data_IF_854304473333
#
_entry.id   IF_854304473333
#
_cell.length_a   1.000
_cell.length_b   1.000
_cell.length_c   1.000
_cell.angle_alpha   90.00
_cell.angle_beta   90.00
_cell.angle_gamma   90.00
#
_symmetry.space_group_name_H-M   'P 1'
#
loop_
_entity.id
_entity.type
_entity.pdbx_description
1 polymer ?
#
# COMPACT_ATOMS: atom_id res chain seq x y z
N UNK A 1 0.27 -16.70 35.39
CA UNK A 1 0.57 -16.88 34.34
C UNK A 1 0.56 -16.09 33.84
N UNK A 2 -0.65 -15.09 33.95
CA UNK A 2 -1.10 -13.92 33.39
C UNK A 2 -0.34 -12.68 33.95
N UNK A 3 -0.30 -12.72 35.58
CA UNK A 3 0.56 -11.71 36.20
C UNK A 3 2.03 -11.58 36.23
N UNK A 4 2.72 -12.36 35.42
CA UNK A 4 4.26 -12.43 35.25
C UNK A 4 4.33 -12.07 33.63
N UNK A 5 3.28 -11.91 32.81
CA UNK A 5 3.61 -11.36 31.67
C UNK A 5 3.18 -10.11 31.60
N UNK A 6 2.62 -9.56 32.45
CA UNK A 6 2.40 -7.77 32.57
C UNK A 6 3.39 -6.72 33.31
N UNK A 7 3.87 -7.78 34.30
CA UNK A 7 4.95 -7.37 35.02
C UNK A 7 6.70 -7.37 34.02
N UNK A 8 6.66 -8.14 33.32
CA UNK A 8 7.22 -8.45 32.08
C UNK A 8 7.58 -6.69 31.04
N UNK A 9 6.52 -6.58 30.54
CA UNK A 9 5.66 -5.65 29.56
C UNK A 9 5.85 -4.28 30.42
N UNK A 10 5.83 -4.00 31.45
CA UNK A 10 5.99 -2.63 32.20
C UNK A 10 7.57 -2.52 32.20
N UNK A 11 8.41 -3.47 33.07
CA UNK A 11 9.80 -3.33 32.63
C UNK A 11 10.12 -3.05 31.15
N UNK A 12 9.69 -3.86 30.24
CA UNK A 12 10.04 -3.63 28.98
C UNK A 12 9.84 -2.16 28.61
N UNK A 13 8.66 -1.23 29.22
CA UNK A 13 8.35 -0.01 28.16
C UNK A 13 8.95 0.62 29.02
N UNK A 14 9.52 0.10 30.16
CA UNK A 14 10.27 1.53 30.80
C UNK A 14 11.62 1.43 30.56
N UNK A 15 12.57 0.27 29.84
CA UNK A 15 13.46 0.43 29.17
C UNK A 15 13.46 0.79 27.63
N UNK A 16 12.47 0.31 26.69
CA UNK A 16 12.57 1.31 26.02
C UNK A 16 12.38 2.98 25.81
N UNK A 17 11.54 3.04 26.98
CA UNK A 17 11.79 4.95 27.70
C UNK A 17 13.18 5.06 27.61
N UNK A 18 14.12 4.32 28.17
CA UNK A 18 15.36 4.71 28.80
C UNK A 18 16.34 4.63 27.09
N UNK A 19 15.83 3.98 26.37
CA UNK A 19 16.67 3.55 25.10
C UNK A 19 16.22 5.00 24.12
N UNK A 20 14.84 5.78 24.30
CA UNK A 20 14.48 7.23 23.73
C UNK A 20 15.89 8.12 24.40
N UNK A 21 15.50 8.04 25.63
CA UNK A 21 16.76 9.21 26.42
C UNK A 21 17.84 9.51 26.29
N UNK A 22 19.28 8.08 25.92
CA UNK A 22 19.70 8.12 25.85
C UNK A 22 20.35 7.92 24.70
N UNK A 23 22.08 8.34 23.78
CA UNK A 23 22.52 7.90 22.79
C UNK A 23 23.30 6.43 22.50
N UNK A 24 22.54 5.80 22.00
CA UNK A 24 23.12 4.32 21.43
C UNK A 24 24.47 3.97 21.82
N UNK A 25 25.50 4.92 22.22
CA UNK A 25 26.84 4.15 22.80
C UNK A 25 26.08 4.15 24.53
N UNK A 26 25.80 5.11 24.80
CA UNK A 26 25.30 4.99 26.10
C UNK A 26 24.73 3.35 26.50
N UNK A 27 23.33 3.24 25.47
CA UNK A 27 22.59 2.03 25.98
C UNK A 27 23.57 1.19 25.72
N UNK A 28 24.19 0.56 24.97
CA UNK A 28 25.00 -0.32 24.74
C UNK A 28 26.04 -0.69 25.80
N UNK A 29 26.55 0.89 26.26
CA UNK A 29 27.62 0.22 27.71
C UNK A 29 26.50 -0.48 29.10
N UNK A 30 25.43 0.32 28.78
CA UNK A 30 24.18 0.15 30.04
C UNK A 30 23.91 -1.04 29.94
N UNK A 31 24.25 -2.27 28.42
CA UNK A 31 23.62 -3.41 28.55
C UNK A 31 24.87 -4.70 28.05
N UNK A 32 26.05 -4.11 28.13
CA UNK A 32 27.52 -4.95 27.79
C UNK A 32 27.56 -5.85 29.47
N UNK A 33 26.82 -5.70 30.41
CA UNK A 33 26.84 -6.59 31.86
C UNK A 33 25.83 -7.56 31.84
N UNK A 34 24.72 -7.17 30.96
CA UNK A 34 23.59 -7.86 30.95
C UNK A 34 23.14 -8.72 29.47
N UNK A 35 24.41 -9.76 29.05
CA UNK A 35 24.19 -10.64 28.09
C UNK A 35 22.58 -11.30 27.52
N UNK A 36 21.57 -11.47 27.88
CA UNK A 36 20.16 -12.28 27.97
C UNK A 36 19.01 -10.92 28.34
N UNK A 37 19.65 -10.16 28.61
CA UNK A 37 19.08 -8.57 28.20
C UNK A 37 18.82 -7.99 27.38
N UNK A 38 20.18 -8.10 26.43
CA UNK A 38 20.59 -7.61 25.17
C UNK A 38 20.03 -8.38 24.07
N UNK A 39 20.54 -9.50 24.13
CA UNK A 39 19.92 -10.69 23.35
C UNK A 39 18.33 -10.30 23.06
N UNK A 40 17.44 -10.47 24.18
CA UNK A 40 15.96 -10.45 23.92
C UNK A 40 15.39 -8.82 23.46
N UNK A 41 16.35 -7.93 24.00
CA UNK A 41 15.75 -6.87 23.40
C UNK A 41 16.33 -6.60 22.04
N UNK A 42 17.42 -7.12 21.39
CA UNK A 42 18.13 -7.21 19.76
C UNK A 42 16.77 -8.08 19.08
N UNK A 43 16.73 -9.33 19.91
CA UNK A 43 15.41 -9.81 19.04
C UNK A 43 14.02 -8.95 18.96
N UNK A 44 13.23 -8.55 19.57
CA UNK A 44 12.23 -7.84 19.80
C UNK A 44 12.60 -6.55 19.20
N UNK A 45 13.10 -5.69 18.68
CA UNK A 45 14.16 -4.82 18.33
C UNK A 45 14.29 -5.12 16.89
N UNK A 46 14.46 -6.15 16.38
CA UNK A 46 14.86 -6.56 14.65
C UNK A 46 14.35 -6.24 13.90
N UNK A 47 14.42 -5.69 12.90
CA UNK A 47 13.46 -5.21 11.14
C UNK A 47 13.22 -6.23 10.90
N UNK A 48 12.34 -6.50 10.45
CA UNK A 48 11.56 -7.91 9.88
C UNK A 48 10.81 -7.39 8.86
N UNK A 49 10.61 -8.35 7.86
CA UNK A 49 10.20 -8.01 6.35
C UNK A 49 8.94 -9.06 5.99
N UNK A 50 8.02 -8.67 5.15
CA UNK A 50 7.70 -9.77 4.58
C UNK A 50 7.70 -9.47 3.05
N UNK A 51 7.67 -10.52 2.32
CA UNK A 51 7.40 -10.64 0.99
C UNK A 51 6.30 -11.34 0.29
N UNK A 52 5.79 -11.18 -0.83
CA UNK A 52 4.97 -11.83 -1.58
C UNK A 52 5.24 -11.45 -2.90
N UNK A 53 4.73 -12.20 -3.86
CA UNK A 53 5.25 -12.01 -5.47
C UNK A 53 4.01 -13.48 -5.73
N UNK A 54 2.71 -12.56 -6.43
CA UNK A 54 1.86 -13.80 -6.70
C UNK A 54 1.99 -13.54 -8.62
N UNK A 55 1.37 -14.62 -9.30
CA UNK A 55 1.10 -14.03 -10.63
C UNK A 55 -0.25 -13.38 -10.46
N UNK A 56 -0.18 -12.73 -11.82
CA UNK A 56 -1.81 -11.15 -11.65
C UNK A 56 -2.17 -12.13 -11.70
N UNK A 57 -2.74 -12.60 -12.45
CA UNK A 57 -3.55 -13.57 -13.11
C UNK A 57 -4.85 -14.49 -12.77
N UNK A 58 -3.83 -15.85 -11.80
CA UNK A 58 -3.72 -17.21 -11.03
C UNK A 58 -4.04 -16.65 -10.04
N UNK A 59 -3.36 -16.07 -9.27
CA UNK A 59 -2.84 -16.09 -7.88
C UNK A 59 -1.96 -16.81 -7.40
N UNK A 60 -1.06 -17.46 -8.06
CA UNK A 60 -0.21 -18.07 -7.76
C UNK A 60 0.61 -17.41 -6.98
N UNK A 61 1.12 -18.41 -5.56
CA UNK A 61 1.75 -17.52 -5.05
C UNK A 61 3.51 -18.48 -5.61
N UNK A 62 3.92 -17.13 -6.09
CA UNK A 62 5.60 -16.89 -6.88
C UNK A 62 6.61 -17.28 -5.79
N UNK A 63 6.37 -16.09 -4.99
CA UNK A 63 7.31 -16.45 -3.91
C UNK A 63 6.54 -15.85 -2.70
N UNK A 64 7.21 -16.10 -1.43
CA UNK A 64 6.80 -15.78 -0.06
C UNK A 64 7.93 -15.97 0.71
N UNK A 65 8.02 -14.77 1.86
CA UNK A 65 9.25 -14.53 2.68
C UNK A 65 8.63 -14.07 3.95
N UNK A 66 8.04 -14.54 4.90
CA UNK A 66 7.51 -14.39 6.11
C UNK A 66 8.23 -13.86 7.26
N UNK A 67 9.64 -13.63 7.09
CA UNK A 67 10.54 -12.87 8.70
C UNK A 67 11.99 -13.02 7.73
N UNK A 68 12.85 -12.70 8.77
CA UNK A 68 14.62 -12.90 8.60
C UNK A 68 14.97 -14.08 8.46
N UNK A 69 15.52 -14.64 7.78
CA UNK A 69 16.21 -16.00 7.77
C UNK A 69 17.41 -16.03 8.86
N UNK A 70 18.19 -15.10 9.11
CA UNK A 70 18.88 -15.04 10.17
C UNK A 70 18.52 -15.14 11.81
N UNK A 71 17.23 -14.83 11.76
CA UNK A 71 16.16 -15.15 13.10
C UNK A 71 15.10 -15.84 12.69
N UNK A 72 14.88 -16.74 12.32
CA UNK A 72 14.24 -17.81 12.45
C UNK A 72 12.52 -18.13 13.30
N UNK A 73 11.91 -17.57 13.18
CA UNK A 73 10.87 -17.90 13.91
C UNK A 73 9.29 -18.72 13.14
N UNK A 74 8.48 -19.33 13.99
CA UNK A 74 7.46 -19.74 13.16
C UNK A 74 6.49 -18.89 12.72
N UNK A 75 6.41 -17.46 13.03
CA UNK A 75 5.37 -16.44 12.87
C UNK A 75 5.67 -16.16 10.83
N UNK A 76 5.07 -16.22 10.37
CA UNK A 76 5.00 -16.02 8.97
C UNK A 76 4.25 -14.51 9.12
N UNK A 77 4.51 -13.78 8.99
CA UNK A 77 4.24 -12.17 8.59
C UNK A 77 3.65 -11.73 7.35
N UNK A 78 3.62 -12.47 6.34
CA UNK A 78 3.35 -12.42 5.39
C UNK A 78 2.13 -12.72 5.41
N UNK A 79 1.74 -13.62 6.51
CA UNK A 79 0.18 -14.14 6.27
C UNK A 79 -0.57 -13.89 7.59
N UNK A 80 0.01 -13.67 8.66
CA UNK A 80 -0.05 -14.15 9.99
C UNK A 80 -0.48 -12.73 10.33
N UNK A 81 0.55 -11.83 10.16
CA UNK A 81 0.79 -10.40 10.86
C UNK A 81 -0.50 -9.38 10.21
N UNK A 82 -0.61 -8.68 11.53
CA UNK A 82 -1.63 -7.79 11.13
C UNK A 82 -0.78 -6.04 11.37
N UNK A 83 -1.15 -5.34 10.00
CA UNK A 83 -0.24 -4.15 10.47
C UNK A 83 -0.68 -3.17 9.65
N UNK A 84 -0.32 -1.81 9.91
CA UNK A 84 -1.20 -0.98 9.21
C UNK A 84 -0.52 -0.78 8.12
N UNK A 85 -1.59 -0.50 6.83
CA UNK A 85 -1.38 -0.52 5.02
C UNK A 85 -0.71 1.46 5.08
N UNK A 86 -0.90 2.05 5.64
CA UNK A 86 -0.91 3.40 5.65
C UNK A 86 -1.26 3.77 4.10
N UNK A 87 -0.66 4.53 3.51
CA UNK A 87 -0.94 5.08 2.16
C UNK A 87 -0.93 3.97 1.05
N UNK A 88 -0.62 2.60 1.40
CA UNK A 88 -0.96 1.68 -0.01
C UNK A 88 -2.66 1.42 0.37
N UNK A 89 -3.03 1.91 1.69
CA UNK A 89 -4.42 1.96 1.57
C UNK A 89 -5.15 2.75 0.46
N UNK A 90 -4.65 3.68 0.37
CA UNK A 90 -5.60 4.94 -0.58
C UNK A 90 -6.01 4.43 -2.01
N UNK A 91 -5.53 3.34 -2.93
CA UNK A 91 -6.22 3.27 -3.61
C UNK A 91 -7.62 2.59 -3.66
N UNK A 92 -8.29 2.15 -2.31
CA UNK A 92 -9.61 2.09 -2.05
C UNK A 92 -10.15 2.90 -1.75
N UNK A 93 -9.99 4.02 -1.94
CA UNK A 93 -10.82 5.87 -1.75
C UNK A 93 -10.50 6.02 -3.17
N UNK A 94 -9.55 5.68 -3.76
CA UNK A 94 -9.62 6.50 -5.25
C UNK A 94 -10.52 5.12 -6.34
N UNK A 95 -10.75 4.26 -5.80
CA UNK A 95 -11.52 2.74 -6.35
C UNK A 95 -13.06 3.65 -6.07
N UNK A 96 -12.87 3.80 -4.90
CA UNK A 96 -14.55 4.39 -4.66
C UNK A 96 -15.32 5.91 -5.51
N UNK A 97 -13.72 6.51 -5.54
CA UNK A 97 -14.11 7.76 -6.18
C UNK A 97 -14.95 7.35 -7.43
N UNK A 98 -13.81 6.47 -8.34
CA UNK A 98 -14.07 6.57 -9.56
C UNK A 98 -15.17 5.52 -9.74
N UNK A 99 -15.52 4.27 -8.74
CA UNK A 99 -17.07 3.98 -9.23
C UNK A 99 -18.13 4.92 -8.83
N UNK A 100 -18.47 6.08 -8.40
CA UNK A 100 -19.14 6.53 -8.23
C UNK A 100 -18.69 8.43 -9.25
N UNK A 101 -18.14 7.84 -10.40
CA UNK A 101 -17.95 8.70 -11.32
C UNK A 101 -17.29 9.65 -11.08
N UNK A 102 -16.81 9.95 -10.04
CA UNK A 102 -15.66 11.40 -10.30
C UNK A 102 -14.68 11.13 -10.90
N UNK A 103 -14.25 12.24 -12.03
CA UNK A 103 -13.29 12.21 -12.86
C UNK A 103 -11.36 12.44 -11.94
N UNK A 104 -11.03 11.33 -12.51
CA UNK A 104 -9.52 11.64 -12.21
C UNK A 104 -8.77 13.37 -11.81
N UNK A 105 -9.20 14.23 -12.77
CA UNK A 105 -9.24 15.57 -12.87
C UNK A 105 -9.95 16.22 -11.68
N UNK A 106 -11.24 15.85 -10.65
CA UNK A 106 -11.76 16.72 -9.57
C UNK A 106 -10.61 17.22 -8.71
N UNK A 107 -11.06 18.41 -8.53
CA UNK A 107 -9.98 19.04 -7.80
C UNK A 107 -10.88 19.26 -6.03
N UNK A 108 -9.47 19.01 -5.23
CA UNK A 108 -10.00 19.44 -3.85
C UNK A 108 -8.90 20.32 -2.93
N UNK A 109 -9.51 21.15 -2.35
CA UNK A 109 -8.34 21.65 -1.31
C UNK A 109 -7.10 21.12 -0.44
N UNK A 110 -5.69 21.45 -1.28
CA UNK A 110 -4.67 20.92 -0.33
C UNK A 110 -4.37 21.90 0.75
N UNK A 111 -5.54 21.74 1.33
CA UNK A 111 -5.24 22.40 2.55
C UNK A 111 -5.81 22.26 4.10
N UNK A 112 -5.23 22.10 5.31
CA UNK A 112 -5.28 21.45 6.48
C UNK A 112 -6.85 21.39 7.17
N UNK A 113 -7.63 20.63 7.23
CA UNK A 113 -8.47 20.55 8.09
C UNK A 113 -8.84 19.79 9.36
N UNK A 114 -9.66 20.40 10.17
CA UNK A 114 -9.51 19.86 11.55
C UNK A 114 -11.35 19.36 11.52
N UNK A 115 -11.18 17.65 11.53
CA UNK A 115 -11.90 17.11 12.13
C UNK A 115 -12.24 16.75 13.77
N UNK A 116 -13.20 15.97 14.44
CA UNK A 116 -13.61 15.55 15.57
C UNK A 116 -13.84 13.94 15.24
N UNK A 117 -12.53 13.23 16.20
CA UNK A 117 -13.07 12.14 16.53
C UNK A 117 -13.31 11.02 18.17
N UNK A 118 -13.88 10.68 18.67
CA UNK A 118 -13.76 9.74 19.88
C UNK A 118 -12.60 9.27 19.99
N UNK A 119 -11.19 9.67 21.48
CA UNK A 119 -10.73 8.57 21.49
C UNK A 119 -10.86 7.68 22.04
N UNK A 120 -9.96 7.02 22.68
CA UNK A 120 -9.72 5.94 22.83
C UNK A 120 -11.14 5.50 24.60
N UNK A 121 -10.86 7.18 24.79
CA UNK A 121 -11.55 7.06 26.25
C UNK A 121 -13.01 7.59 25.90
N UNK A 122 -13.24 8.08 24.88
CA UNK A 122 -14.22 8.60 24.21
C UNK A 122 -15.11 9.89 24.43
N UNK A 123 -14.03 10.49 24.64
CA UNK A 123 -13.65 12.28 24.91
C UNK A 123 -13.47 12.56 23.64
N UNK A 124 -14.05 13.80 23.01
CA UNK A 124 -14.21 14.48 22.12
C UNK A 124 -12.63 14.75 21.72
N UNK A 125 -11.83 14.50 20.64
CA UNK A 125 -10.35 15.16 20.37
C UNK A 125 -10.24 15.88 18.90
N UNK A 126 -10.06 16.67 18.92
CA UNK A 126 -9.49 17.32 17.17
C UNK A 126 -8.38 16.66 16.85
N UNK A 127 -8.62 16.04 15.60
CA UNK A 127 -7.68 15.51 14.73
C UNK A 127 -7.49 16.57 13.71
N UNK A 128 -6.27 16.95 13.58
CA UNK A 128 -5.84 17.63 12.29
C UNK A 128 -4.68 17.10 11.64
N UNK A 129 -5.71 16.03 10.22
CA UNK A 129 -4.29 15.46 9.42
C UNK A 129 -3.46 16.49 9.14
N UNK A 130 -1.93 16.33 8.77
CA UNK A 130 -0.87 16.89 7.61
C UNK A 130 -0.98 16.08 6.20
N UNK A 131 -0.04 16.52 5.35
CA UNK A 131 0.66 15.65 4.59
C UNK A 131 2.39 15.61 5.05
N UNK A 132 2.99 14.47 4.38
CA UNK A 132 3.88 14.31 5.39
C UNK A 132 4.86 15.29 5.08
N UNK A 133 5.04 15.62 3.99
CA UNK A 133 6.36 17.22 3.38
C UNK A 133 5.71 18.53 4.33
N UNK A 134 4.70 18.15 5.14
CA UNK A 134 4.19 19.44 5.28
C UNK A 134 3.46 20.69 4.31
N UNK A 135 3.61 19.87 3.02
CA UNK A 135 3.06 20.91 1.74
C UNK A 135 1.71 20.96 2.41
N UNK A 136 1.23 22.56 1.55
CA UNK A 136 -0.04 22.71 1.58
C UNK A 136 -0.31 23.45 -0.17
N UNK A 137 -1.14 23.28 -0.54
CA UNK A 137 -1.82 24.04 -1.75
C UNK A 137 -3.28 24.88 -2.03
N UNK A 138 -2.77 24.98 -3.26
CA UNK A 138 -4.69 25.18 -3.95
C UNK A 138 -5.24 24.13 -4.02
N UNK A 139 -6.26 24.49 -4.98
CA UNK A 139 -6.91 23.28 -5.83
C UNK A 139 -5.89 21.57 -6.17
N UNK A 140 -5.77 20.86 -6.21
CA UNK A 140 -5.46 19.75 -6.35
C UNK A 140 -5.95 18.61 -7.20
N UNK A 141 -5.80 18.43 -8.13
CA UNK A 141 -6.41 17.11 -8.85
C UNK A 141 -6.24 15.28 -8.23
N UNK A 142 -7.22 15.15 -8.22
CA UNK A 142 -6.73 13.51 -7.59
C UNK A 142 -5.89 12.53 -8.13
N UNK A 143 -5.63 12.88 -9.54
CA UNK A 143 -3.98 12.03 -9.84
C UNK A 143 -3.17 12.76 -9.12
N UNK A 144 -2.63 13.80 -9.36
CA UNK A 144 -1.38 14.69 -8.35
C UNK A 144 -1.94 14.13 -6.91
N UNK A 145 -3.41 13.92 -6.05
CA UNK A 145 -3.00 13.88 -5.03
C UNK A 145 -2.75 12.65 -4.70
N UNK A 146 -2.51 11.38 -5.84
CA UNK A 146 -2.42 10.11 -5.70
C UNK A 146 -0.82 9.77 -5.70
N UNK A 147 -0.59 10.19 -7.06
CA UNK A 147 0.79 10.77 -7.56
C UNK A 147 2.22 10.95 -6.50
N UNK A 148 1.85 12.52 -5.40
CA UNK A 148 2.40 12.71 -4.24
C UNK A 148 2.23 12.10 -3.27
N UNK A 149 0.93 11.16 -2.84
CA UNK A 149 0.29 10.61 -1.94
C UNK A 149 0.16 11.89 -0.74
N UNK A 150 -0.48 13.07 -1.23
CA UNK A 150 -1.24 13.69 -0.28
C UNK A 150 -2.12 12.87 0.39
N UNK A 151 -2.14 13.45 1.98
CA UNK A 151 -2.78 12.97 2.98
C UNK A 151 -4.22 13.91 2.66
N UNK A 152 -3.83 15.22 2.91
CA UNK A 152 -4.95 15.71 2.98
C UNK A 152 -5.59 15.84 1.56
N UNK A 153 -5.49 15.39 0.40
CA UNK A 153 -6.34 15.27 -0.66
C UNK A 153 -7.40 13.96 -0.19
N UNK A 154 -6.72 12.65 0.32
CA UNK A 154 -7.44 11.50 1.25
C UNK A 154 -8.45 11.60 1.35
N UNK A 155 -8.06 12.57 2.62
CA UNK A 155 -9.05 13.10 3.81
C UNK A 155 -10.28 14.27 3.40
N UNK A 156 -9.85 14.93 2.32
CA UNK A 156 -11.05 14.96 1.66
C UNK A 156 -11.75 14.56 0.98
N UNK A 157 -11.66 13.68 0.03
CA UNK A 157 -12.13 12.34 -0.75
C UNK A 157 -13.02 11.76 0.19
N UNK A 158 -12.54 11.28 1.85
CA UNK A 158 -13.26 10.64 2.69
C UNK A 158 -14.21 11.62 3.03
N UNK A 159 -14.04 13.36 3.31
CA UNK A 159 -14.83 14.20 3.65
C UNK A 159 -16.52 14.52 2.88
N UNK A 160 -15.82 14.75 1.50
CA UNK A 160 -16.21 15.33 0.57
C UNK A 160 -17.11 14.85 -1.07
N UNK A 161 -16.49 13.28 -0.94
CA UNK A 161 -16.97 12.49 -2.46
C UNK A 161 -17.56 11.59 -1.94
N UNK A 162 -16.41 10.87 -0.83
CA UNK A 162 -16.87 9.23 -0.83
C UNK A 162 -16.87 8.89 0.80
N UNK A 163 -17.92 8.51 1.46
CA UNK A 163 -17.98 8.35 2.68
C UNK A 163 -17.20 7.06 3.44
N UNK A 164 -16.94 6.84 4.34
CA UNK A 164 -15.69 5.97 4.99
C UNK A 164 -15.85 4.59 4.64
N UNK A 165 -17.85 4.45 5.05
CA UNK A 165 -18.61 3.35 4.63
C UNK A 165 -18.28 2.79 3.43
N UNK A 166 -18.58 3.59 2.29
CA UNK A 166 -18.25 2.94 1.04
C UNK A 166 -16.94 2.68 0.94
N UNK A 167 -15.87 3.50 1.20
CA UNK A 167 -14.57 2.54 1.45
C UNK A 167 -14.24 1.63 1.41
N UNK A 168 -14.80 1.10 3.35
CA UNK A 168 -14.63 -0.21 3.60
C UNK A 168 -14.76 -1.14 2.29
N UNK A 169 -16.33 -0.46 2.19
CA UNK A 169 -17.32 -1.81 1.20
C UNK A 169 -16.28 -2.41 0.04
N UNK A 170 -15.64 -0.55 -0.66
CA UNK A 170 -14.92 -1.36 -1.68
C UNK A 170 -13.84 -2.35 -1.08
N UNK A 171 -13.21 -2.07 -0.17
CA UNK A 171 -11.68 -2.68 0.74
C UNK A 171 -12.21 -4.20 0.66
N UNK A 172 -13.33 -4.70 1.28
CA UNK A 172 -14.04 -5.99 1.27
C UNK A 172 -14.54 -6.49 0.12
N UNK A 173 -14.86 -5.76 -0.98
CA UNK A 173 -15.47 -6.48 -2.33
C UNK A 173 -14.09 -6.61 -3.16
N UNK A 174 -13.18 -6.07 -2.50
CA UNK A 174 -11.57 -6.27 -3.03
C UNK A 174 -10.99 -7.67 -2.18
N UNK A 175 -11.78 -7.96 -1.38
CA UNK A 175 -11.20 -9.20 -0.67
C UNK A 175 -10.17 -8.94 0.49
N UNK A 176 -10.60 -7.48 1.08
CA UNK A 176 -9.42 -7.87 2.30
C UNK A 176 -10.86 -7.77 3.60
N UNK A 177 -10.49 -9.44 3.91
CA UNK A 177 -10.98 -10.10 5.20
C UNK A 177 -11.26 -9.88 6.25
N UNK A 178 -9.93 -9.17 6.68
CA UNK A 178 -9.34 -8.59 7.88
C UNK A 178 -10.75 -7.63 8.34
N UNK A 179 -11.30 -7.20 9.84
CA UNK A 179 -12.04 -6.62 9.77
C UNK A 179 -11.60 -4.85 9.33
N UNK A 180 -12.41 -4.21 8.99
CA UNK A 180 -11.94 -2.52 8.78
C UNK A 180 -12.62 -1.72 8.99
N UNK A 181 -12.53 -0.31 9.86
CA UNK A 181 -13.42 0.33 10.62
C UNK A 181 -13.88 1.48 9.72
N UNK A 182 -15.02 1.70 9.49
CA UNK A 182 -15.28 2.90 9.19
C UNK A 182 -15.59 4.26 9.80
N UNK A 183 -14.50 4.93 9.77
CA UNK A 183 -13.91 6.26 10.38
C UNK A 183 -13.10 6.90 9.48
N UNK A 184 -13.35 8.06 9.51
CA UNK A 184 -12.61 9.52 8.70
C UNK A 184 -11.02 9.09 8.62
N UNK A 185 -10.31 8.19 9.76
CA UNK A 185 -8.91 7.71 9.16
C UNK A 185 -8.33 7.10 8.57
N UNK A 186 -9.45 6.32 8.17
CA UNK A 186 -9.52 4.90 6.84
C UNK A 186 -9.13 6.09 5.52
N UNK A 187 -8.57 7.15 5.78
CA UNK A 187 -8.41 7.73 5.00
C UNK A 187 -6.96 8.09 4.50
N UNK A 188 -6.01 7.38 5.69
CA UNK A 188 -4.41 7.21 6.15
C UNK A 188 -4.75 5.89 5.88
N UNK A 189 -5.31 4.79 6.08
CA UNK A 189 -4.94 3.37 6.17
C UNK A 189 -4.83 2.53 7.84
N UNK A 190 -5.74 3.62 8.66
CA UNK A 190 -5.48 3.31 10.06
C UNK A 190 -5.88 1.81 10.35
N UNK A 191 -6.64 0.95 9.85
CA UNK A 191 -6.35 0.08 10.03
C UNK A 191 -5.81 -1.33 9.87
N UNK A 192 -5.49 -2.01 10.88
CA UNK A 192 -4.54 -2.59 10.42
C UNK A 192 -5.09 -4.19 9.32
N UNK A 193 -4.23 -4.94 8.83
CA UNK A 193 -4.14 -5.97 7.45
C UNK A 193 -3.44 -6.53 7.12
N UNK A 194 -3.70 -8.25 6.55
CA UNK A 194 -2.46 -9.06 6.48
C UNK A 194 -1.70 -8.38 5.33
N UNK A 195 -0.76 -8.87 5.13
CA UNK A 195 -0.10 -8.37 3.93
C UNK A 195 -0.57 -9.23 2.71
N UNK A 196 -0.69 -10.25 2.85
CA UNK A 196 -0.90 -11.44 1.86
C UNK A 196 -2.42 -10.69 0.89
N UNK A 197 -3.53 -9.85 2.14
CA UNK A 197 -4.77 -9.63 1.76
C UNK A 197 -4.48 -8.25 0.28
N UNK A 198 -3.74 -7.25 1.22
CA UNK A 198 -3.54 -5.70 0.66
C UNK A 198 -2.56 -6.31 -1.37
N UNK A 199 -1.91 -7.41 -1.36
CA UNK A 199 -0.74 -8.00 -2.01
C UNK A 199 -2.09 -8.33 -3.70
N UNK A 200 -3.06 -9.28 -2.87
CA UNK A 200 -3.74 -10.17 -3.76
C UNK A 200 -4.57 -9.47 -4.13
N UNK A 201 -5.19 -8.35 -3.51
CA UNK A 201 -6.21 -7.41 -3.56
C UNK A 201 -5.82 -6.75 -4.83
N UNK A 202 -4.46 -5.74 -4.74
CA UNK A 202 -3.95 -5.02 -5.94
C UNK A 202 -3.45 -5.85 -7.20
N UNK A 203 -3.56 -6.98 -7.13
CA UNK A 203 -3.67 -7.92 -8.41
C UNK A 203 -4.78 -7.02 -9.34
N UNK A 204 -6.05 -7.47 -8.47
CA UNK A 204 -6.98 -6.79 -9.62
C UNK A 204 -7.41 -5.70 -9.82
N UNK A 205 -6.48 -4.82 -10.21
CA UNK A 205 -6.47 -3.43 -11.02
C UNK A 205 -5.27 -4.14 -12.33
N UNK A 206 -4.95 -4.99 -12.07
CA UNK A 206 -3.94 -5.45 -13.44
C UNK A 206 -4.71 -6.49 -14.18
N UNK A 207 -5.62 -7.04 -13.29
CA UNK A 207 -6.37 -8.49 -13.65
C UNK A 207 -7.96 -7.62 -13.88
N UNK A 208 -7.70 -6.49 -14.90
CA UNK A 208 -9.07 -5.90 -14.93
C UNK A 208 -10.40 -6.10 -14.47
N UNK A 209 -9.89 -5.70 -13.26
CA UNK A 209 -10.66 -5.84 -11.98
C UNK A 209 -11.60 -7.52 -11.60
N UNK A 210 -10.58 -8.38 -11.66
CA UNK A 210 -10.69 -10.29 -11.32
C UNK A 210 -9.74 -10.08 -10.25
N UNK A 211 -10.04 -10.38 -8.87
CA UNK A 211 -9.58 -10.96 -7.90
C UNK A 211 -9.50 -12.45 -7.97
N UNK A 212 -7.86 -12.85 -8.06
CA UNK A 212 -7.81 -14.46 -7.60
C UNK A 212 -7.42 -14.65 -6.40
N UNK A 213 -7.89 -15.67 -5.67
CA UNK A 213 -7.41 -15.72 -4.61
C UNK A 213 -5.84 -16.78 -4.27
N UNK A 214 -5.29 -16.03 -3.28
CA UNK A 214 -3.84 -16.68 -3.31
C UNK A 214 -4.14 -18.28 -3.17
N UNK A 215 -2.86 -18.79 -4.12
CA UNK A 215 -2.79 -20.30 -3.93
C UNK A 215 -1.61 -20.92 -3.90
N UNK A 216 -1.24 -22.01 -2.77
CA UNK A 216 0.45 -22.24 -2.58
C UNK A 216 0.63 -23.55 -3.33
N UNK A 217 -0.76 -23.81 -3.48
CA UNK A 217 -0.35 -25.53 -3.74
C UNK A 217 -1.57 -25.74 -5.17
N UNK A 218 -1.03 -26.14 -6.09
CA UNK A 218 -2.08 -26.03 -7.73
C UNK A 218 -2.29 -27.66 -7.63
N UNK A 219 -1.40 -29.02 -7.56
CA UNK A 219 -1.84 -29.81 -8.05
C UNK A 219 -1.01 -30.73 -7.15
N UNK A 220 -0.93 -32.44 -6.42
CA UNK A 220 -0.68 -32.84 -6.05
C UNK A 220 -0.54 -34.33 -6.45
N UNK A 221 0.66 -34.84 -6.97
CA UNK A 221 0.90 -36.18 -7.31
C UNK A 221 1.37 -37.16 -6.35
N UNK A 222 1.08 -38.08 -7.27
CA UNK A 222 1.75 -39.34 -6.58
C UNK A 222 3.11 -39.58 -7.02
N UNK A 223 3.90 -40.63 -6.26
CA UNK A 223 5.19 -40.65 -6.95
C UNK A 223 5.29 -41.02 -8.28
N UNK A 224 3.88 -41.63 -8.91
CA UNK A 224 4.24 -42.02 -10.52
C UNK A 224 4.03 -41.05 -11.35
N UNK A 225 3.42 -39.48 -10.81
CA UNK A 225 3.00 -39.28 -11.79
C UNK A 225 1.16 -38.52 -11.58
N UNK A 226 0.63 -39.77 -10.89
CA UNK A 226 -0.84 -39.76 -11.20
C UNK A 226 -0.89 -38.60 -10.44
N UNK A 227 -2.28 -37.60 -10.73
CA UNK A 227 -2.75 -36.54 -10.00
C UNK A 227 -3.98 -36.81 -8.97
N UNK A 228 -3.51 -36.91 -8.02
CA UNK A 228 -4.14 -37.17 -6.12
C UNK A 228 -5.26 -36.10 -6.50
N UNK A 229 -5.02 -34.98 -6.50
CA UNK A 229 -5.69 -34.06 -6.25
C UNK A 229 -5.38 -32.38 -7.24
N UNK A 230 -6.52 -31.71 -7.91
CA UNK A 230 -6.06 -30.69 -8.58
C UNK A 230 -6.97 -29.27 -8.08
N UNK A 231 -6.51 -28.13 -7.71
CA UNK A 231 -7.02 -27.39 -7.22
C UNK A 231 -7.44 -26.16 -8.29
N UNK A 232 -9.06 -25.80 -8.63
CA UNK A 232 -8.78 -24.66 -9.14
C UNK A 232 -8.92 -23.30 -9.20
N UNK A 233 -8.46 -22.62 -9.65
CA UNK A 233 -8.23 -21.14 -9.61
C UNK A 233 -9.39 -20.67 -9.00
N UNK A 234 -9.65 -19.85 -7.73
CA UNK A 234 -10.94 -19.14 -7.47
C UNK A 234 -10.98 -17.80 -7.76
N UNK A 235 -11.43 -17.47 -8.50
CA UNK A 235 -11.70 -15.92 -9.37
C UNK A 235 -13.10 -15.31 -9.18
N UNK A 236 -13.18 -13.93 -8.72
CA UNK A 236 -14.15 -13.18 -8.53
C UNK A 236 -13.81 -11.95 -9.10
N UNK A 237 -15.19 -11.18 -9.99
CA UNK A 237 -14.98 -10.24 -10.90
C UNK A 237 -15.55 -8.96 -9.48
N UNK A 238 -14.56 -8.06 -8.97
CA UNK A 238 -14.64 -7.40 -7.88
C UNK A 238 -14.74 -5.72 -8.54
N UNK A 239 -14.55 -5.76 -9.59
CA UNK A 239 -14.39 -4.41 -10.24
C UNK A 239 -14.88 -4.54 -11.43
N UNK A 240 -15.61 -3.10 -12.05
CA UNK A 240 -15.45 -3.13 -13.46
C UNK A 240 -14.00 -2.73 -14.36
N UNK A 241 -13.43 -3.41 -15.54
CA UNK A 241 -12.35 -3.26 -16.33
C UNK A 241 -12.39 -1.71 -16.21
N UNK A 242 -12.96 -0.77 -16.62
CA UNK A 242 -12.80 0.42 -16.88
C UNK A 242 -12.19 1.22 -15.35
N UNK A 243 -12.87 0.91 -14.37
CA UNK A 243 -12.49 1.10 -12.86
C UNK A 243 -10.97 0.65 -12.41
N UNK A 244 -10.81 -0.30 -12.62
CA UNK A 244 -9.63 -1.19 -12.53
C UNK A 244 -8.44 -0.47 -13.23
N UNK A 245 -8.26 -0.05 -14.32
CA UNK A 245 -7.76 0.46 -15.56
C UNK A 245 -7.68 1.94 -15.18
N UNK A 246 -8.67 2.63 -14.67
CA UNK A 246 -8.77 4.18 -14.64
C UNK A 246 -7.75 4.10 -13.08
N UNK A 247 -7.64 3.10 -11.82
CA UNK A 247 -6.77 3.22 -10.71
C UNK A 247 -5.51 2.36 -11.14
N UNK A 248 -5.20 1.80 -12.04
CA UNK A 248 -4.06 1.47 -12.62
C UNK A 248 -3.55 2.40 -13.17
N UNK A 249 -3.73 3.26 -13.94
CA UNK A 249 -3.06 4.71 -14.53
C UNK A 249 -2.67 5.51 -13.49
N UNK A 250 -3.61 5.81 -12.12
CA UNK A 250 -2.93 6.19 -11.69
C UNK A 250 -2.20 5.72 -11.06
N UNK A 251 -2.19 4.67 -9.99
CA UNK A 251 -0.58 4.09 -10.08
C UNK A 251 0.17 3.65 -10.69
N UNK A 252 0.31 3.78 -12.05
CA UNK A 252 1.19 4.03 -13.20
C UNK A 252 1.90 6.14 -12.72
N UNK A 253 1.23 6.59 -12.67
CA UNK A 253 1.70 7.75 -12.40
C UNK A 253 2.42 7.99 -11.15
N UNK A 254 2.32 7.06 -9.90
CA UNK A 254 3.27 7.45 -8.85
C UNK A 254 4.41 7.21 -9.40
N UNK A 255 4.34 5.56 -9.77
CA UNK A 255 5.83 4.51 -9.96
C UNK A 255 6.97 5.65 -11.60
N UNK A 256 6.09 6.24 -12.27
CA UNK A 256 6.43 7.13 -13.14
C UNK A 256 6.78 8.65 -12.41
N UNK A 257 6.30 9.21 -11.72
CA UNK A 257 6.83 10.39 -11.61
C UNK A 257 6.56 10.90 -10.20
N UNK A 258 5.78 10.45 -9.16
CA UNK A 258 5.46 9.87 -8.14
C UNK A 258 6.36 9.48 -6.90
N UNK A 259 5.86 9.34 -6.09
CA UNK A 259 6.65 8.74 -4.48
C UNK A 259 7.18 7.30 -4.63
N UNK A 260 7.17 6.79 -6.16
CA UNK A 260 7.58 6.11 -6.36
C UNK A 260 8.67 5.71 -7.72
N UNK A 261 9.13 7.15 -7.85
CA UNK A 261 9.77 7.26 -8.97
C UNK A 261 10.96 6.80 -9.05
N UNK A 262 11.82 6.28 -8.04
CA UNK A 262 12.88 5.99 -7.78
C UNK A 262 13.06 4.49 -8.23
N UNK A 263 11.71 3.85 -9.01
CA UNK A 263 11.47 2.66 -10.15
C UNK A 263 12.32 2.65 -11.27
N UNK A 264 12.27 3.93 -11.76
CA UNK A 264 12.45 4.51 -12.93
C UNK A 264 13.65 5.36 -13.22
N UNK A 265 14.37 6.04 -12.33
CA UNK A 265 15.18 6.74 -12.57
C UNK A 265 16.33 6.29 -11.84
N UNK A 266 16.72 5.17 -10.90
CA UNK A 266 17.00 4.67 -10.11
C UNK A 266 17.57 3.14 -10.52
N UNK A 267 16.36 2.44 -10.38
CA UNK A 267 16.53 0.94 -10.39
C UNK A 267 16.62 0.59 -11.78
N UNK A 268 16.08 1.43 -12.97
CA UNK A 268 15.68 1.23 -14.26
C UNK A 268 15.21 0.69 -14.65
N UNK A 269 13.77 0.07 -13.93
CA UNK A 269 13.33 -1.01 -14.50
C UNK A 269 12.06 0.13 -15.82
N UNK A 270 11.82 -0.51 -16.49
CA UNK A 270 11.15 -0.26 -17.81
C UNK A 270 10.05 -0.91 -18.43
N UNK A 271 9.80 -1.98 -17.56
CA UNK A 271 8.03 -2.64 -17.80
C UNK A 271 7.01 -1.34 -17.49
N UNK A 272 6.24 -1.65 -18.09
CA UNK A 272 4.53 -1.28 -17.08
C UNK A 272 4.84 -1.64 -16.07
N UNK A 273 4.05 -1.05 -15.19
CA UNK A 273 4.14 -1.28 -13.73
C UNK A 273 3.09 0.25 -13.29
N UNK A 274 2.32 -0.28 -12.04
CA UNK A 274 1.81 0.38 -11.03
C UNK A 274 2.17 0.12 -9.92
N UNK A 275 1.85 0.90 -8.77
CA UNK A 275 2.10 0.96 -7.50
C UNK A 275 1.96 2.07 -6.50
N UNK A 276 2.38 1.53 -5.36
CA UNK A 276 2.12 2.52 -4.39
C UNK A 276 3.11 2.53 -3.34
N UNK A 277 3.90 3.19 -2.68
CA UNK A 277 4.58 3.38 -1.36
C UNK A 277 3.53 3.57 -0.49
N UNK A 278 3.67 3.33 1.04
CA UNK A 278 3.34 3.17 1.95
C UNK A 278 4.15 3.71 3.53
N UNK A 279 3.47 4.62 4.27
CA UNK A 279 4.43 4.89 5.77
C UNK A 279 3.58 4.96 6.41
N UNK A 280 3.75 4.67 7.92
CA UNK A 280 2.23 4.78 9.18
C UNK A 280 3.43 6.08 9.66
N UNK A 281 1.70 6.96 10.68
CA UNK A 281 2.65 8.05 10.89
C UNK A 281 4.10 8.17 11.68
N UNK A 282 4.34 7.12 12.51
CA UNK A 282 4.97 6.87 13.40
C UNK A 282 6.39 6.56 12.85
N UNK A 283 6.44 6.34 11.49
CA UNK A 283 7.78 5.46 10.58
C UNK A 283 7.75 3.90 11.02
N UNK A 284 6.76 3.39 12.07
CA UNK A 284 7.07 2.07 12.36
C UNK A 284 6.52 0.74 10.70
N UNK A 285 5.96 1.28 9.80
CA UNK A 285 5.78 0.23 8.98
C UNK A 285 6.45 0.75 7.36
N UNK A 286 6.92 0.47 6.68
CA UNK A 286 6.69 0.60 5.54
C UNK A 286 6.75 0.14 4.53
N UNK A 287 6.12 0.32 3.34
CA UNK A 287 5.44 -0.57 2.44
C UNK A 287 5.62 -0.12 0.72
N UNK A 288 5.65 -0.58 0.18
CA UNK A 288 5.55 -1.15 -1.00
C UNK A 288 4.94 -2.33 -1.80
N UNK A 289 4.01 -1.55 -2.89
CA UNK A 289 2.69 -2.52 -3.57
C UNK A 289 2.89 -2.06 -4.93
N UNK A 290 3.01 -2.90 -5.39
CA UNK A 290 2.73 -2.90 -7.16
C UNK A 290 2.98 -3.77 -8.16
N UNK A 291 2.37 -4.15 -9.30
CA UNK A 291 2.24 -4.51 -10.23
C UNK A 291 2.60 -4.56 -11.23
N UNK A 292 3.05 -5.72 -12.20
CA UNK A 292 3.07 -5.22 -14.29
C UNK A 292 1.32 -6.30 -14.15
N UNK A 293 1.09 -6.33 -15.64
CA UNK A 293 0.45 -7.13 -16.06
C UNK A 293 0.65 -8.98 -15.47
N UNK A 294 2.06 -9.15 -15.28
CA UNK A 294 2.35 -10.55 -14.95
C UNK A 294 2.38 -10.65 -13.46
N UNK A 295 3.07 -9.98 -12.76
CA UNK A 295 3.58 -10.27 -11.64
C UNK A 295 2.97 -9.06 -10.41
N UNK A 296 2.18 -9.76 -9.61
CA UNK A 296 1.84 -8.12 -8.48
C UNK A 296 2.45 -8.66 -7.13
N UNK A 297 3.24 -7.79 -6.58
CA UNK A 297 3.94 -7.94 -5.67
C UNK A 297 3.82 -6.52 -4.79
N UNK A 298 4.59 -7.25 -3.31
CA UNK A 298 4.81 -6.07 -2.31
C UNK A 298 5.50 -6.64 -1.01
N UNK A 299 6.42 -5.56 -0.30
CA UNK A 299 7.09 -5.99 0.56
C UNK A 299 6.50 -4.93 1.96
N UNK A 300 6.77 -5.30 2.91
CA UNK A 300 6.93 -4.89 4.38
C UNK A 300 8.10 -5.08 5.05
N UNK A 301 8.33 -4.26 5.63
CA UNK A 301 9.54 -3.61 6.46
C UNK A 301 8.57 -2.93 7.41
N UNK A 302 9.16 -3.75 9.23
CA UNK A 302 8.62 -2.97 10.60
C UNK A 302 9.38 -3.97 11.28
N UNK A 303 8.92 -3.41 12.48
CA UNK A 303 9.39 -4.06 14.18
C UNK A 303 8.28 -4.02 14.19
N UNK A 304 8.19 -5.73 14.72
CA UNK A 304 6.83 -6.09 15.51
C UNK A 304 6.26 -5.60 16.94
N UNK A 305 6.91 -5.05 17.60
CA UNK A 305 6.71 -4.14 18.18
C UNK A 305 6.10 -2.70 17.66
N UNK A 306 4.95 -2.29 17.79
CA UNK A 306 4.09 -1.18 16.76
C UNK A 306 4.50 0.39 17.11
N UNK A 307 5.27 0.43 18.67
CA UNK A 307 5.32 1.44 19.20
C UNK A 307 6.70 2.37 18.45
N UNK A 308 7.78 1.09 18.16
CA UNK A 308 9.05 1.31 17.44
C UNK A 308 8.94 1.74 16.46
N UNK A 309 9.79 2.88 15.80
CA UNK A 309 10.23 3.51 14.65
C UNK A 309 11.15 3.02 14.06
N UNK A 310 11.10 2.49 12.77
CA UNK A 310 12.31 2.24 12.03
C UNK A 310 13.23 3.22 11.77
N UNK A 311 13.14 4.53 12.26
CA UNK A 311 13.74 5.80 12.12
C UNK A 311 13.63 6.59 10.75
N UNK A 312 14.20 7.83 11.42
CA UNK A 312 13.93 8.94 10.17
C UNK A 312 14.45 8.93 9.25
N UNK A 313 13.91 8.98 8.16
CA UNK A 313 14.04 8.54 6.48
C UNK A 313 13.48 7.27 6.23
N UNK A 314 13.47 6.38 6.87
CA UNK A 314 13.15 4.95 6.56
C UNK A 314 11.34 4.53 6.30
N UNK A 315 10.84 5.22 4.85
CA UNK A 315 9.92 5.26 4.54
C UNK A 315 9.57 4.12 3.24
N UNK A 316 8.43 4.03 2.72
CA UNK A 316 8.19 2.78 2.00
C UNK A 316 9.16 3.45 0.38
N UNK A 317 8.99 4.36 0.02
CA UNK A 317 9.94 4.71 -1.45
C UNK A 317 11.50 4.09 -0.94
N UNK A 318 11.73 4.30 0.15
CA UNK A 318 13.69 4.00 0.39
C UNK A 318 13.56 2.86 1.33
N UNK A 319 13.44 1.99 1.71
CA UNK A 319 13.22 0.83 2.70
C UNK A 319 12.59 -0.52 1.57
N UNK A 320 11.14 -0.27 1.28
CA UNK A 320 10.61 -1.41 0.71
C UNK A 320 10.68 -1.11 -1.03
N UNK A 321 10.67 -0.23 -1.12
CA UNK A 321 10.54 -0.21 -3.12
C UNK A 321 12.04 -0.76 -3.30
N UNK A 322 12.76 0.22 -2.55
CA UNK A 322 14.28 -1.15 -3.56
C UNK A 322 14.52 -3.11 -3.69
N UNK A 323 13.83 -3.27 -2.83
CA UNK A 323 13.67 -4.74 -2.68
C UNK A 323 12.36 -5.81 -3.54
N UNK A 324 11.27 -4.81 -3.62
CA UNK A 324 10.23 -4.92 -4.77
C UNK A 324 11.10 -4.68 -6.04
N UNK A 325 11.87 -3.44 -6.31
CA UNK A 325 12.17 -3.12 -7.85
C UNK A 325 13.51 -3.90 -8.47
N UNK A 326 14.36 -4.79 -7.35
CA UNK A 326 15.50 -5.82 -7.25
C UNK A 326 14.09 -7.26 -7.76
N UNK A 327 13.54 -7.27 -6.90
CA UNK A 327 12.47 -8.69 -7.91
C UNK A 327 12.54 -8.68 -8.51
N UNK A 328 11.38 -7.57 -8.93
CA UNK A 328 10.59 -7.57 -9.97
C UNK A 328 11.67 -7.91 -11.49
N UNK A 329 12.29 -6.66 -11.42
CA UNK A 329 13.59 -6.33 -12.54
C UNK A 329 14.55 -7.85 -12.25
N UNK A 330 14.92 -8.84 -11.84
CA UNK A 330 15.54 -10.29 -11.73
C UNK A 330 14.56 -10.87 -12.48
N UNK A 331 13.13 -11.15 -11.48
CA UNK A 331 12.10 -11.98 -11.96
C UNK A 331 11.26 -11.89 -13.82
N UNK A 332 11.40 -10.27 -14.38
CA UNK A 332 11.27 -10.17 -15.32
C UNK A 332 12.11 -10.71 -16.45
N UNK A 333 13.61 -10.41 -16.05
CA UNK A 333 14.56 -11.10 -16.72
C UNK A 333 14.81 -12.38 -17.46
N UNK A 334 14.66 -12.70 -15.88
CA UNK A 334 15.26 -14.45 -15.78
C UNK A 334 13.87 -15.50 -16.83
N UNK A 335 12.83 -14.97 -16.60
CA UNK A 335 11.24 -15.40 -17.55
C UNK A 335 11.08 -14.86 -18.72
N UNK A 336 11.96 -13.70 -18.84
CA UNK A 336 11.93 -13.33 -20.55
C UNK A 336 10.30 -12.84 -20.64
N UNK A 337 9.55 -12.06 -19.46
CA UNK A 337 8.66 -11.23 -19.60
C UNK A 337 8.49 -10.08 -20.74
N UNK A 338 7.98 -9.97 -21.35
CA UNK A 338 7.29 -9.25 -22.01
C UNK A 338 6.95 -8.01 -21.93
N UNK A 339 7.16 -6.87 -22.69
CA UNK A 339 6.82 -5.31 -21.66
C UNK A 339 5.53 -5.06 -21.97
N UNK A 340 3.99 -5.66 -22.12
CA UNK A 340 2.90 -5.73 -22.83
C UNK A 340 2.49 -4.51 -21.53
N UNK A 341 1.55 -3.88 -22.47
CA UNK A 341 1.05 -2.29 -21.84
C UNK A 341 0.12 -3.17 -21.00
N UNK A 342 -0.85 -2.16 -19.71
CA UNK A 342 -2.23 -2.39 -20.07
C UNK A 342 -3.00 -2.22 -20.78
N UNK A 343 -4.14 -3.07 -20.84
CA UNK A 343 -5.24 -3.04 -22.14
C UNK A 343 -6.39 -2.27 -21.35
N UNK A 344 -6.11 -1.07 -22.26
CA UNK A 344 -7.35 0.02 -22.16
C UNK A 344 -8.73 -0.42 -22.74
N UNK A 345 -9.46 -0.48 -21.63
CA UNK A 345 -11.40 -1.17 -21.97
C UNK A 345 -11.60 -0.06 -22.60
N UNK A 346 -13.01 -0.81 -23.63
CA UNK A 346 -13.35 0.73 -24.64
C UNK A 346 -14.74 1.74 -23.76
N UNK A 347 -15.09 1.36 -22.56
CA UNK A 347 -15.57 2.04 -21.72
C UNK A 347 -14.59 3.78 -21.22
N UNK A 348 -13.16 3.11 -21.62
CA UNK A 348 -12.06 4.49 -21.38
C UNK A 348 -11.75 4.99 -22.50
N UNK A 349 -12.04 6.70 -22.41
CA UNK A 349 -11.18 7.47 -23.66
C UNK A 349 -9.80 7.87 -22.93
N UNK A 350 -9.01 8.59 -24.22
CA UNK A 350 -7.77 9.26 -23.79
C UNK A 350 -8.36 10.42 -24.75
N UNK A 351 -8.18 11.66 -23.47
CA UNK A 351 -8.58 12.48 -23.90
C UNK A 351 -7.90 14.20 -24.19
N UNK A 352 -7.23 15.20 -25.12
CA UNK A 352 -6.55 16.25 -24.73
C UNK A 352 -7.49 17.35 -23.83
N UNK A 353 -6.91 17.74 -22.84
CA UNK A 353 -7.63 19.01 -22.00
C UNK A 353 -7.06 19.89 -21.86
N UNK A 354 -7.25 21.17 -21.41
CA UNK A 354 -6.65 22.43 -21.22
C UNK A 354 -6.06 21.86 -19.93
N UNK A 355 -4.84 22.10 -19.50
CA UNK A 355 -4.00 21.90 -18.02
C UNK A 355 -4.34 22.89 -16.68
N UNK A 356 -4.63 24.17 -17.44
CA UNK A 356 -5.28 25.07 -16.15
C UNK A 356 -6.84 25.01 -15.82
N UNK A 357 -7.48 24.58 -16.74
CA UNK A 357 -8.78 24.50 -16.57
C UNK A 357 -9.42 22.96 -16.16
N UNK A 358 -8.85 22.10 -16.49
CA UNK A 358 -9.23 20.63 -17.03
C UNK A 358 -10.18 20.35 -17.51
N UNK A 359 -10.93 21.20 -18.76
CA UNK A 359 -11.94 20.95 -19.52
C UNK A 359 -11.27 20.75 -20.99
N UNK A 360 -12.23 20.37 -21.77
CA UNK A 360 -12.15 20.47 -23.06
C UNK A 360 -11.04 21.84 -23.74
N UNK A 361 -10.39 21.51 -24.45
CA UNK A 361 -9.27 22.55 -25.03
C UNK A 361 -10.44 24.09 -25.76
N UNK A 362 -10.13 24.93 -25.64
CA UNK A 362 -10.87 26.11 -26.38
C UNK A 362 -10.03 26.94 -27.04
N UNK A 363 -10.25 27.96 -27.70
CA UNK A 363 -8.95 29.06 -28.96
C UNK A 363 -8.23 29.71 -27.97
N UNK A 364 -8.79 29.46 -26.47
CA UNK A 364 -7.71 30.29 -25.78
C UNK A 364 -6.89 29.56 -24.72
N UNK A 365 -6.87 28.14 -24.67
CA UNK A 365 -6.28 27.15 -24.38
C UNK A 365 -4.77 27.41 -24.57
N UNK A 366 -3.69 27.39 -23.78
CA UNK A 366 -1.77 27.88 -23.95
C UNK A 366 -1.27 26.28 -23.96
N UNK A 367 -1.67 25.27 -22.88
CA UNK A 367 -1.23 24.59 -22.56
C UNK A 367 -2.07 22.87 -22.50
N UNK A 368 -1.80 21.80 -22.90
CA UNK A 368 -2.61 20.87 -23.22
C UNK A 368 -2.12 19.88 -22.30
N UNK A 369 -2.77 18.87 -21.87
CA UNK A 369 -2.36 17.75 -21.54
C UNK A 369 -3.22 16.36 -21.71
N UNK A 370 -2.52 15.08 -21.84
CA UNK A 370 -3.86 14.03 -21.77
C UNK A 370 -4.06 13.47 -20.61
N UNK A 371 -5.14 13.38 -20.46
CA UNK A 371 -6.03 12.27 -19.16
C UNK A 371 -6.99 11.33 -19.93
N UNK A 372 -6.80 10.13 -18.79
CA UNK A 372 -7.85 9.36 -19.07
C UNK A 372 -9.10 9.68 -18.55
N UNK A 373 -10.08 9.64 -19.08
CA UNK A 373 -11.74 9.12 -18.84
C UNK A 373 -12.27 8.32 -18.84
N UNK A 374 -13.62 7.69 -18.20
CA UNK A 374 -14.70 6.92 -18.35
C UNK A 374 -15.68 8.16 -19.37
N UNK A 375 -16.22 7.32 -20.58
CA UNK A 375 -16.61 7.49 -21.43
C UNK A 375 -18.05 8.54 -20.73
N UNK A 376 -18.09 8.15 -19.72
CA UNK A 376 -19.81 8.56 -18.85
C UNK A 376 -19.01 10.77 -18.56
N UNK A 377 -17.96 10.43 -18.05
CA UNK A 377 -17.51 11.50 -17.36
C UNK A 377 -16.41 12.42 -17.80
N UNK A 378 -16.35 12.45 -19.47
CA UNK A 378 -15.41 12.98 -20.08
C UNK A 378 -16.12 14.36 -19.33
N UNK A 379 -15.00 16.01 -19.50
CA UNK A 379 -15.27 17.17 -19.18
C UNK A 379 -16.17 17.92 -20.68
N UNK A 380 -17.02 18.84 -20.27
CA UNK A 380 -17.31 19.47 -21.19
C UNK A 380 -16.95 20.38 -21.74
#
# INVERSE_FOLDING_TARGET
PHECSSAASDVYKRQLAYLSIFDADSVKMMLEGQVELYEELRKELLVQCAFIALDTKTGEILAMIGGRSDYPDEFNRATQALRQPGSVFKPYIYTAAIDNNYPVTTQLLNQPVALYRNNAKGEREKWTPGNYDKSTGGLTTLREGLQKSLNLISVRMVQELVPPRQVKDIAQRMQITTPIRAVDSIALGTSEVKPIEIVASYSTFANKGIYSSPIAITRIEDKYGRIIKEYSIDQKEVLSPETAYMVTNLLQSVVDSGTGGSLRWKYKFRHPAGGKTGTTQNLSDAWFVGFTPNITAGVWYGIDEYSVSLGDGQYGGVAALPAWALFMKNAHNELNISKDKFEVPDGVVEVEIDSDTKQLPTNRTKNLEKEYFLRSNVPQ
#
